data_IF_338861718821
#
_entry.id   IF_338861718821
#
_cell.length_a   1.000
_cell.length_b   1.000
_cell.length_c   1.000
_cell.angle_alpha   90.00
_cell.angle_beta   90.00
_cell.angle_gamma   90.00
#
_symmetry.space_group_name_H-M   'P 1'
#
loop_
_entity.id
_entity.type
_entity.pdbx_description
1 polymer ?
#
# COMPACT_ATOMS: atom_id res chain seq x y z
N UNK A 1 6.73 24.73 36.09
CA UNK A 1 6.05 23.06 35.58
C UNK A 1 5.75 23.81 33.94
N UNK A 2 6.59 23.76 32.72
CA UNK A 2 5.99 23.85 31.43
C UNK A 2 4.16 22.60 31.44
N UNK A 3 3.50 23.59 30.60
CA UNK A 3 2.52 22.54 30.09
C UNK A 3 3.06 22.41 28.94
N UNK A 4 3.53 21.11 29.25
CA UNK A 4 3.74 19.75 27.89
C UNK A 4 2.52 19.55 27.01
N UNK A 5 2.23 20.10 25.95
CA UNK A 5 1.38 19.90 25.54
C UNK A 5 0.48 18.42 25.27
N UNK A 6 -1.14 18.42 25.29
CA UNK A 6 -1.43 16.84 25.62
C UNK A 6 -1.39 15.97 24.20
N UNK A 7 -1.02 16.76 23.23
CA UNK A 7 -1.13 15.65 21.87
C UNK A 7 -0.02 14.65 21.64
N UNK A 8 -0.55 13.55 21.11
CA UNK A 8 0.86 12.13 21.33
C UNK A 8 0.82 11.80 19.81
N UNK A 9 1.37 11.34 19.46
CA UNK A 9 2.22 11.34 18.60
C UNK A 9 2.98 9.52 18.44
N UNK A 10 2.88 9.10 17.31
CA UNK A 10 3.91 7.59 17.03
C UNK A 10 4.73 8.02 15.89
N UNK A 11 6.07 7.48 16.08
CA UNK A 11 6.53 7.77 15.42
C UNK A 11 7.39 6.02 14.77
N UNK A 12 7.16 5.43 13.79
CA UNK A 12 7.30 4.22 13.45
C UNK A 12 8.35 4.51 12.54
N UNK A 13 9.43 3.71 12.22
CA UNK A 13 11.10 3.68 12.06
C UNK A 13 10.69 1.55 11.64
N UNK A 14 10.75 1.64 10.11
CA UNK A 14 10.66 0.65 9.04
C UNK A 14 11.87 0.36 8.29
N UNK A 15 12.59 -0.82 8.29
CA UNK A 15 13.80 -1.24 7.15
C UNK A 15 14.24 -2.49 7.57
N UNK A 16 15.09 -3.20 6.72
CA UNK A 16 15.50 -4.37 6.93
C UNK A 16 16.45 -4.85 7.74
N UNK A 17 17.70 -3.29 8.52
CA UNK A 17 18.09 -2.74 9.76
C UNK A 17 17.26 -1.63 10.78
N UNK A 18 17.94 -1.71 11.53
CA UNK A 18 18.04 -0.12 12.28
C UNK A 18 18.84 -0.06 12.87
N UNK A 19 19.59 1.20 12.46
CA UNK A 19 20.97 1.20 13.01
C UNK A 19 20.89 2.28 14.25
N UNK A 20 21.91 2.60 15.11
CA UNK A 20 22.06 4.03 15.73
C UNK A 20 22.04 5.23 15.01
N UNK A 21 22.64 5.20 14.01
CA UNK A 21 22.99 6.53 13.05
C UNK A 21 21.14 7.17 13.11
N UNK A 22 20.50 6.28 12.44
CA UNK A 22 19.22 5.74 11.82
C UNK A 22 18.24 6.35 13.49
N UNK A 23 18.45 5.65 14.21
CA UNK A 23 17.57 6.02 15.63
C UNK A 23 18.29 7.60 15.73
N UNK A 24 19.75 7.76 15.77
CA UNK A 24 19.82 9.21 16.39
C UNK A 24 19.35 10.30 15.65
N UNK A 25 19.69 10.60 14.42
CA UNK A 25 18.82 11.82 13.29
C UNK A 25 17.22 11.13 13.82
N UNK A 26 16.77 10.99 13.92
CA UNK A 26 14.79 10.35 13.95
C UNK A 26 14.75 11.60 15.93
N UNK A 27 15.90 10.66 16.45
CA UNK A 27 15.36 11.24 17.67
C UNK A 27 16.32 12.85 17.66
N UNK A 28 16.86 13.37 17.25
CA UNK A 28 17.40 14.44 17.28
C UNK A 28 16.15 16.19 16.19
N UNK A 29 15.63 15.09 15.33
CA UNK A 29 14.54 15.95 15.06
C UNK A 29 13.46 15.89 16.41
N UNK A 30 13.19 15.07 16.73
CA UNK A 30 12.06 14.82 18.16
C UNK A 30 12.87 15.91 19.19
N UNK A 31 14.10 15.68 19.32
CA UNK A 31 14.18 16.50 20.37
C UNK A 31 14.74 18.28 19.68
N UNK A 32 14.56 18.96 18.48
CA UNK A 32 15.03 20.05 18.04
C UNK A 32 13.46 20.95 18.65
N UNK A 33 12.63 19.90 18.45
CA UNK A 33 11.13 20.62 18.85
C UNK A 33 10.66 20.41 20.00
N UNK A 34 11.61 20.15 21.42
CA UNK A 34 11.24 19.95 22.47
C UNK A 34 10.08 19.13 22.82
N UNK A 35 10.16 17.68 22.12
CA UNK A 35 8.71 16.70 22.42
C UNK A 35 9.41 15.61 23.43
N UNK A 36 8.66 15.77 24.24
CA UNK A 36 8.90 14.13 25.25
C UNK A 36 9.10 12.54 24.51
N UNK A 37 10.01 11.79 24.43
CA UNK A 37 9.51 10.49 24.17
C UNK A 37 9.08 10.13 25.72
N UNK A 38 7.70 9.57 25.58
CA UNK A 38 7.11 8.47 26.43
C UNK A 38 7.58 7.26 26.27
N UNK A 39 7.87 6.43 25.35
CA UNK A 39 7.99 5.38 25.23
C UNK A 39 9.28 4.87 23.71
N UNK A 40 9.61 3.36 23.61
CA UNK A 40 9.97 3.42 22.73
C UNK A 40 10.24 1.58 22.60
N UNK A 41 9.82 1.14 21.76
CA UNK A 41 9.40 -0.18 21.53
C UNK A 41 9.82 -0.84 20.46
N UNK A 42 10.65 -1.92 20.42
CA UNK A 42 10.78 -2.46 19.46
C UNK A 42 9.64 -3.72 18.71
N UNK A 43 9.14 -3.26 17.74
CA UNK A 43 8.22 -4.36 17.28
C UNK A 43 8.46 -5.68 16.26
N UNK A 44 9.41 -5.77 15.94
CA UNK A 44 9.77 -7.23 15.19
C UNK A 44 10.23 -7.80 16.41
N UNK A 45 10.83 -8.93 16.17
CA UNK A 45 11.55 -10.27 16.98
C UNK A 45 13.02 -9.83 16.42
N UNK A 46 13.82 -10.34 17.43
CA UNK A 46 15.27 -9.72 17.19
C UNK A 46 15.79 -10.92 15.87
N UNK A 47 16.53 -10.04 15.11
CA UNK A 47 17.37 -11.31 14.17
C UNK A 47 17.73 -12.17 14.98
N UNK A 48 17.80 -13.54 13.87
CA UNK A 48 19.02 -14.40 14.48
C UNK A 48 19.98 -14.51 13.86
N UNK A 49 20.80 -14.54 14.88
CA UNK A 49 22.53 -14.64 14.76
C UNK A 49 22.38 -15.62 13.96
N UNK A 50 21.87 -16.66 13.98
CA UNK A 50 21.84 -18.36 13.26
C UNK A 50 21.83 -18.14 11.83
N UNK A 51 20.91 -17.87 11.56
CA UNK A 51 19.71 -18.12 10.50
C UNK A 51 19.78 -16.73 9.31
N UNK A 52 19.89 -16.39 8.88
CA UNK A 52 19.84 -14.91 7.47
C UNK A 52 18.30 -15.24 7.69
N UNK A 53 17.91 -14.22 7.69
CA UNK A 53 16.26 -14.49 7.97
C UNK A 53 16.09 -14.08 6.11
N UNK A 54 14.99 -15.08 5.70
CA UNK A 54 15.23 -14.77 4.04
C UNK A 54 14.29 -13.62 3.75
N UNK A 55 13.53 -12.44 4.88
CA UNK A 55 13.36 -11.60 4.60
C UNK A 55 13.62 -10.48 5.62
N UNK A 56 14.78 -10.02 5.94
CA UNK A 56 15.21 -8.88 6.77
C UNK A 56 14.26 -8.01 7.22
N UNK A 57 13.90 -7.60 8.46
CA UNK A 57 12.70 -6.68 9.02
C UNK A 57 13.49 -6.18 10.42
N UNK A 58 13.42 -4.73 10.39
CA UNK A 58 13.46 -3.94 11.61
C UNK A 58 12.47 -3.20 12.18
N UNK A 59 11.72 -3.17 12.90
CA UNK A 59 10.99 -1.93 13.39
C UNK A 59 10.89 -1.62 14.76
N UNK A 60 10.80 -0.01 15.13
CA UNK A 60 11.20 0.11 16.40
C UNK A 60 9.73 1.69 16.63
N UNK A 61 8.85 1.55 17.42
CA UNK A 61 7.99 2.38 17.55
C UNK A 61 8.42 3.39 19.06
N UNK A 62 8.31 4.97 18.51
CA UNK A 62 8.82 5.97 19.43
C UNK A 62 7.54 6.46 19.74
N UNK A 63 6.97 6.39 20.99
CA UNK A 63 5.64 7.48 21.28
C UNK A 63 6.15 8.48 21.94
N UNK A 64 5.60 9.76 21.11
CA UNK A 64 5.80 11.35 21.64
C UNK A 64 5.20 11.72 21.91
N UNK A 65 5.31 12.95 22.90
CA UNK A 65 4.21 13.95 23.51
C UNK A 65 4.51 15.23 23.23
N UNK A 66 4.19 16.06 22.84
CA UNK A 66 3.84 17.42 23.00
C UNK A 66 3.74 18.55 21.93
N UNK A 67 3.68 19.66 21.95
CA UNK A 67 2.78 20.36 20.78
C UNK A 67 3.57 20.68 19.43
N UNK A 68 3.22 20.08 18.10
CA UNK A 68 3.98 20.55 16.99
C UNK A 68 3.11 21.57 16.67
N UNK A 69 3.66 22.70 15.97
CA UNK A 69 3.21 24.25 15.55
C UNK A 69 3.38 23.80 14.08
N UNK A 70 3.91 22.94 13.26
CA UNK A 70 4.28 22.77 12.38
C UNK A 70 4.29 21.54 11.60
N UNK A 71 3.07 20.38 11.52
CA UNK A 71 3.54 19.28 11.24
C UNK A 71 4.10 19.00 9.60
N UNK A 72 3.77 20.02 8.37
CA UNK A 72 4.40 19.58 7.45
C UNK A 72 5.70 19.69 7.44
N UNK A 73 6.68 21.05 8.03
CA UNK A 73 7.81 21.06 8.29
C UNK A 73 8.76 19.62 9.16
N UNK A 74 7.65 19.03 10.64
CA UNK A 74 8.41 17.79 10.87
C UNK A 74 8.19 16.63 9.65
N UNK A 75 7.25 16.34 8.77
CA UNK A 75 7.07 15.50 8.07
C UNK A 75 8.18 15.31 6.86
N UNK A 76 8.32 16.76 6.51
CA UNK A 76 9.33 16.90 5.04
C UNK A 76 10.85 16.53 5.83
N UNK A 77 11.05 16.88 7.71
CA UNK A 77 12.35 16.53 7.83
C UNK A 77 12.46 14.84 8.07
N UNK A 78 11.24 14.20 8.04
CA UNK A 78 11.11 12.77 7.97
C UNK A 78 11.91 12.16 7.04
N UNK A 79 11.06 12.85 6.04
CA UNK A 79 10.79 12.06 4.83
C UNK A 79 12.24 12.15 4.39
N UNK A 80 13.40 13.69 4.49
CA UNK A 80 14.77 13.65 4.37
C UNK A 80 15.19 12.72 4.62
N UNK A 81 15.53 12.33 6.05
CA UNK A 81 15.90 11.26 7.13
C UNK A 81 15.94 10.06 5.83
N UNK A 82 14.90 9.74 5.73
CA UNK A 82 13.79 8.29 5.23
C UNK A 82 14.83 8.27 3.71
N UNK A 83 15.22 9.56 3.23
CA UNK A 83 16.16 9.38 1.68
C UNK A 83 17.29 8.98 2.07
N UNK A 84 17.57 9.97 3.00
CA UNK A 84 19.16 9.92 2.91
C UNK A 84 20.14 8.68 3.91
N UNK A 85 19.24 7.93 4.74
CA UNK A 85 19.47 7.06 5.23
C UNK A 85 18.70 5.09 5.33
N UNK A 86 17.84 5.60 4.19
CA UNK A 86 17.46 3.91 3.62
C UNK A 86 16.57 3.83 4.38
N UNK A 87 15.20 4.55 5.02
CA UNK A 87 14.57 3.75 6.16
C UNK A 87 13.14 4.61 5.77
N UNK A 88 12.16 3.94 6.06
CA UNK A 88 10.64 4.04 5.96
C UNK A 88 10.66 5.06 7.60
N UNK A 89 9.89 6.17 7.62
CA UNK A 89 9.66 6.86 8.43
C UNK A 89 7.96 6.68 8.66
N UNK A 90 7.44 6.37 9.08
CA UNK A 90 5.88 6.80 9.49
C UNK A 90 5.77 7.67 11.07
N UNK A 91 4.90 8.88 10.74
CA UNK A 91 4.36 9.97 11.44
C UNK A 91 2.63 9.93 11.52
N UNK A 92 2.16 9.21 12.86
CA UNK A 92 0.89 9.47 12.96
C UNK A 92 0.20 10.17 14.09
N UNK A 93 -1.07 10.68 14.30
CA UNK A 93 -1.42 10.83 15.83
C UNK A 93 -1.82 9.69 16.72
N UNK A 94 -1.35 10.14 17.52
CA UNK A 94 -1.80 8.49 18.92
C UNK A 94 -3.47 8.71 19.32
N UNK A 95 -4.41 9.04 18.08
CA UNK A 95 -5.54 9.28 18.68
C UNK A 95 -6.75 7.92 18.25
N UNK A 96 -7.85 7.99 18.91
CA UNK A 96 -8.79 6.95 18.68
C UNK A 96 -9.03 6.33 17.19
N UNK A 97 -8.87 6.79 15.98
CA UNK A 97 -8.86 6.18 14.99
C UNK A 97 -7.73 5.67 14.55
N UNK A 98 -6.62 5.98 15.44
CA UNK A 98 -5.27 4.77 14.67
C UNK A 98 -5.57 3.82 15.51
N UNK A 99 -5.80 3.56 16.85
CA UNK A 99 -6.47 2.79 17.51
C UNK A 99 -7.48 1.65 16.83
N UNK A 100 -8.71 1.86 15.92
CA UNK A 100 -9.56 1.29 15.37
C UNK A 100 -9.89 1.71 14.25
N UNK A 101 -8.50 1.26 13.69
CA UNK A 101 -8.81 1.09 11.96
C UNK A 101 -9.18 -0.11 12.07
N UNK A 102 -10.56 -0.35 10.81
CA UNK A 102 -11.11 -2.02 10.64
C UNK A 102 -11.21 -2.32 9.08
N UNK A 103 -10.85 -1.61 8.11
CA UNK A 103 -10.90 -1.72 7.00
C UNK A 103 -9.27 -1.02 6.17
N UNK A 104 -8.93 -2.29 5.51
CA UNK A 104 -7.74 -2.45 4.53
C UNK A 104 -8.14 -2.26 3.07
N UNK A 105 -7.94 -1.00 1.65
CA UNK A 105 -7.82 -1.49 0.57
C UNK A 105 -6.75 -1.46 0.37
N UNK A 106 -6.27 -2.32 -0.57
CA UNK A 106 -5.22 -2.90 -1.49
C UNK A 106 -5.31 -2.42 -3.14
N UNK A 107 -4.32 -1.43 -3.56
CA UNK A 107 -4.35 -1.82 -4.94
C UNK A 107 -4.09 -3.37 -5.23
N UNK A 108 -3.68 -3.98 -6.60
CA UNK A 108 -3.77 -5.26 -7.01
C UNK A 108 -2.15 -5.15 -7.36
N UNK A 109 -2.04 -4.56 -8.81
CA UNK A 109 -1.19 -4.65 -9.85
C UNK A 109 -0.04 -4.01 -9.10
N UNK A 110 1.85 -4.38 -8.64
CA UNK A 110 2.75 -3.79 -8.42
C UNK A 110 2.30 -3.71 -6.85
N UNK A 111 1.29 -3.83 -6.17
CA UNK A 111 1.12 -4.05 -4.25
C UNK A 111 0.57 -5.39 -4.06
N UNK A 112 -0.27 -6.15 -4.36
CA UNK A 112 -0.48 -7.43 -4.09
C UNK A 112 0.32 -8.02 -4.39
N UNK A 113 0.71 -8.08 -5.92
CA UNK A 113 1.43 -8.72 -6.91
C UNK A 113 2.14 -8.22 -7.38
N UNK A 114 4.00 -8.73 -7.50
CA UNK A 114 4.86 -8.06 -8.12
C UNK A 114 4.81 -7.94 -9.69
N UNK A 115 3.78 -8.06 -10.38
CA UNK A 115 4.13 -7.67 -11.34
C UNK A 115 2.42 -6.79 -12.05
N UNK A 116 2.24 -6.14 -13.18
CA UNK A 116 1.07 -5.76 -14.03
C UNK A 116 0.81 -6.80 -15.02
N UNK A 117 -0.53 -7.40 -14.56
CA UNK A 117 -1.46 -8.56 -14.77
C UNK A 117 -1.66 -7.84 -16.54
N UNK A 118 -1.92 -6.49 -16.75
CA UNK A 118 -1.87 -6.37 -18.55
C UNK A 118 -1.08 -6.65 -19.21
N UNK A 119 0.92 -6.38 -18.95
CA UNK A 119 1.82 -6.85 -19.49
C UNK A 119 2.13 -8.37 -19.36
N UNK A 120 1.78 -8.77 -18.29
CA UNK A 120 1.56 -10.48 -18.61
C UNK A 120 0.50 -10.67 -19.59
N UNK A 121 -0.34 -10.15 -19.56
CA UNK A 121 -1.26 -10.73 -20.91
C UNK A 121 -0.86 -9.85 -22.20
N UNK A 122 -0.40 -9.17 -22.23
CA UNK A 122 0.28 -8.26 -23.56
C UNK A 122 1.76 -8.78 -23.83
N UNK A 123 2.44 -9.67 -23.26
CA UNK A 123 3.46 -10.28 -23.62
C UNK A 123 3.25 -11.90 -24.47
N UNK A 124 2.07 -12.63 -23.42
CA UNK A 124 1.21 -13.76 -24.32
C UNK A 124 0.59 -13.51 -25.51
N UNK A 125 -0.15 -12.65 -25.32
CA UNK A 125 -0.38 -11.96 -26.96
C UNK A 125 0.05 -11.57 -28.04
N UNK A 126 1.59 -11.55 -27.90
CA UNK A 126 2.95 -10.80 -28.49
C UNK A 126 2.71 -8.85 -28.98
N UNK A 127 2.10 -8.46 -28.27
CA UNK A 127 1.96 -7.15 -28.35
C UNK A 127 2.36 -6.51 -27.15
N UNK A 128 3.55 -6.67 -26.22
CA UNK A 128 4.09 -6.25 -25.12
C UNK A 128 5.19 -4.60 -25.71
N UNK A 129 5.68 -4.79 -26.53
CA UNK A 129 5.98 -3.66 -27.29
C UNK A 129 4.89 -1.90 -27.47
N UNK A 130 3.64 -2.90 -27.91
CA UNK A 130 2.93 -1.69 -27.95
C UNK A 130 1.88 -1.48 -26.79
N UNK A 131 2.03 -1.82 -26.29
CA UNK A 131 1.19 -2.43 -24.89
C UNK A 131 1.83 -0.92 -23.64
N UNK A 132 3.53 -1.33 -23.86
CA UNK A 132 4.52 -0.52 -23.34
C UNK A 132 4.47 1.04 -24.25
N UNK A 133 4.10 1.04 -24.81
CA UNK A 133 4.15 2.34 -25.32
C UNK A 133 3.20 2.81 -25.46
N UNK A 134 2.25 3.10 -24.99
CA UNK A 134 0.60 3.44 -25.00
C UNK A 134 0.99 3.62 -23.18
N UNK A 135 1.73 2.36 -22.30
CA UNK A 135 1.92 2.99 -20.86
C UNK A 135 2.87 4.29 -20.81
N UNK A 136 3.58 4.38 -21.60
CA UNK A 136 4.58 5.48 -21.36
C UNK A 136 4.14 6.99 -21.55
N UNK A 137 3.66 6.23 -22.86
CA UNK A 137 2.91 7.77 -23.38
C UNK A 137 1.95 8.53 -22.24
N UNK A 138 1.18 7.58 -21.63
CA UNK A 138 -0.19 7.80 -20.69
C UNK A 138 0.93 8.74 -19.17
N UNK A 139 2.19 7.64 -18.93
CA UNK A 139 3.21 8.33 -17.81
C UNK A 139 4.07 9.62 -18.15
N UNK A 140 3.78 10.07 -19.29
CA UNK A 140 4.37 11.29 -19.84
C UNK A 140 2.84 12.32 -20.18
N UNK A 141 2.04 12.00 -19.51
CA UNK A 141 1.06 12.55 -19.82
C UNK A 141 0.15 13.35 -20.85
N UNK A 142 0.60 12.73 -22.14
CA UNK A 142 0.24 13.00 -23.67
C UNK A 142 -1.32 11.80 -23.78
N UNK A 143 -1.62 11.13 -22.90
CA UNK A 143 -2.95 10.55 -23.05
C UNK A 143 -3.17 10.32 -21.76
N UNK A 144 -4.64 10.26 -21.90
CA UNK A 144 -5.18 9.98 -19.86
C UNK A 144 -5.30 8.61 -19.50
N UNK A 145 -5.55 8.47 -18.38
CA UNK A 145 -5.50 7.08 -18.04
C UNK A 145 -6.94 6.06 -18.26
N UNK A 146 -7.95 6.10 -18.96
CA UNK A 146 -9.53 6.11 -19.49
C UNK A 146 -9.07 5.72 -20.98
N UNK A 147 -8.41 6.53 -21.75
CA UNK A 147 -7.38 6.52 -22.93
C UNK A 147 -6.56 5.75 -23.24
N UNK A 148 -5.39 5.42 -22.27
CA UNK A 148 -4.53 4.75 -22.17
C UNK A 148 -5.05 3.21 -21.99
N UNK A 149 -6.11 2.86 -21.19
CA UNK A 149 -6.87 1.75 -20.64
C UNK A 149 -7.61 1.16 -21.73
N UNK A 150 -8.42 2.32 -22.42
CA UNK A 150 -9.07 1.34 -24.05
C UNK A 150 -8.72 1.24 -24.70
N UNK A 151 -6.79 1.63 -25.07
CA UNK A 151 -6.36 1.43 -26.31
C UNK A 151 -5.34 0.31 -26.05
N UNK A 152 -4.65 -0.09 -24.42
CA UNK A 152 -4.22 -1.31 -24.42
C UNK A 152 -5.28 -2.67 -24.76
N UNK A 153 -6.33 -2.08 -23.99
CA UNK A 153 -7.78 -3.58 -24.43
C UNK A 153 -7.32 -3.95 -25.49
N UNK A 154 -7.87 -2.38 -26.36
CA UNK A 154 -8.08 -2.95 -27.67
C UNK A 154 -7.21 -3.94 -28.34
N UNK A 155 -5.95 -3.57 -28.23
CA UNK A 155 -4.37 -4.98 -28.29
C UNK A 155 -4.75 -6.45 -27.54
N UNK A 156 -5.53 -6.69 -27.04
CA UNK A 156 -5.87 -7.67 -26.28
C UNK A 156 -6.83 -8.54 -27.05
N UNK A 157 -7.59 -8.06 -28.32
CA UNK A 157 -8.79 -9.17 -28.95
C UNK A 157 -8.30 -9.97 -29.33
N UNK A 158 -8.98 -11.26 -29.26
CA UNK A 158 -8.82 -12.88 -29.66
C UNK A 158 -8.05 -13.19 -28.50
N UNK A 159 -7.40 -12.64 -27.59
CA UNK A 159 -6.93 -13.56 -26.74
C UNK A 159 -7.81 -14.35 -26.17
N UNK A 160 -7.57 -15.56 -26.04
CA UNK A 160 -8.23 -16.95 -25.13
C UNK A 160 -8.22 -16.44 -23.42
N UNK A 161 -9.79 -17.19 -23.69
CA UNK A 161 -9.73 -16.96 -21.81
C UNK A 161 -8.95 -18.00 -21.33
N UNK A 162 -8.58 -18.78 -21.68
CA UNK A 162 -7.74 -20.21 -21.23
C UNK A 162 -6.56 -19.19 -20.60
N UNK A 163 -5.78 -18.45 -21.21
CA UNK A 163 -4.52 -17.51 -20.72
C UNK A 163 -4.53 -16.58 -19.86
N UNK A 164 -6.06 -16.12 -19.60
CA UNK A 164 -6.47 -15.86 -18.49
C UNK A 164 -6.14 -16.49 -16.59
N UNK A 165 -6.59 -18.07 -16.88
CA UNK A 165 -6.07 -18.73 -15.74
C UNK A 165 -4.94 -19.16 -15.64
N UNK A 166 -3.83 -19.37 -16.88
CA UNK A 166 -2.74 -19.46 -16.52
C UNK A 166 -1.89 -17.86 -15.97
N UNK A 167 -2.21 -17.23 -16.48
CA UNK A 167 -1.34 -15.86 -15.97
C UNK A 167 -2.04 -15.89 -14.10
N UNK A 168 -3.13 -16.40 -13.98
CA UNK A 168 -3.73 -16.16 -12.69
C UNK A 168 -2.86 -17.08 -11.87
N UNK A 169 -2.75 -18.32 -12.08
CA UNK A 169 -2.22 -19.08 -10.77
C UNK A 169 -1.07 -19.19 -11.35
N UNK A 170 -0.14 -18.32 -12.09
CA UNK A 170 1.15 -17.81 -11.45
C UNK A 170 1.32 -16.54 -11.02
N UNK A 171 0.63 -15.84 -10.45
CA UNK A 171 0.57 -14.31 -10.13
C UNK A 171 1.89 -14.71 -8.95
N UNK A 172 2.81 -13.76 -9.31
CA UNK A 172 3.75 -13.58 -7.80
C UNK A 172 3.10 -12.90 -6.98
N UNK A 173 2.61 -13.57 -5.57
CA UNK A 173 2.25 -12.36 -4.78
C UNK A 173 3.24 -12.01 -3.94
N UNK A 174 3.06 -10.68 -3.36
CA UNK A 174 4.36 -9.69 -2.67
C UNK A 174 4.55 -10.67 -1.44
N UNK A 175 5.66 -10.24 -0.61
CA UNK A 175 6.27 -10.73 0.02
C UNK A 175 5.32 -9.96 1.37
N UNK A 176 5.00 -11.05 1.87
CA UNK A 176 4.13 -10.61 3.30
C UNK A 176 2.90 -10.49 3.41
N UNK A 177 2.33 -10.69 1.62
CA UNK A 177 0.58 -10.13 1.68
C UNK A 177 0.10 -11.67 2.62
N UNK A 178 0.32 -12.85 2.54
CA UNK A 178 -0.32 -13.66 3.16
C UNK A 178 -0.18 -13.58 4.77
N UNK A 179 0.73 -13.02 5.00
CA UNK A 179 1.14 -12.59 6.58
C UNK A 179 -0.15 -11.52 7.02
N UNK A 180 0.35 -10.52 6.56
CA UNK A 180 -0.69 -8.93 6.87
C UNK A 180 -2.18 -9.69 6.48
N UNK A 181 -2.60 -10.09 5.56
CA UNK A 181 -4.06 -10.44 5.71
C UNK A 181 -4.57 -11.59 6.16
N UNK A 182 -4.18 -12.40 7.11
CA UNK A 182 -4.51 -13.12 8.08
C UNK A 182 -4.35 -12.63 9.02
N UNK A 183 -3.49 -11.86 9.15
CA UNK A 183 -3.27 -11.37 10.73
C UNK A 183 -4.41 -10.36 10.88
N UNK A 184 -4.70 -9.41 9.97
CA UNK A 184 -5.74 -8.80 9.62
C UNK A 184 -7.08 -9.10 9.56
N UNK A 185 -7.38 -10.54 9.23
CA UNK A 185 -8.66 -11.31 9.35
C UNK A 185 -9.17 -11.41 11.09
N UNK A 186 -7.66 -12.53 11.35
CA UNK A 186 -8.15 -12.50 12.63
C UNK A 186 -8.43 -11.26 13.27
N UNK A 187 -7.71 -10.36 13.39
CA UNK A 187 -8.12 -9.31 14.14
C UNK A 187 -9.72 -8.53 13.83
N UNK A 188 -10.08 -8.84 13.09
CA UNK A 188 -11.61 -8.71 12.54
C UNK A 188 -11.56 -7.12 11.50
N UNK A 189 -10.86 -6.88 11.08
CA UNK A 189 -10.67 -6.25 9.76
C UNK A 189 -10.89 -6.65 8.65
N UNK A 190 -11.70 -5.94 7.82
CA UNK A 190 -12.24 -5.66 6.60
C UNK A 190 -11.38 -5.57 5.46
N UNK A 191 -11.37 -6.19 4.48
CA UNK A 191 -9.63 -5.66 3.09
C UNK A 191 -10.93 -6.08 1.64
N UNK A 192 -10.35 -5.11 1.25
CA UNK A 192 -10.29 -4.75 -0.19
C UNK A 192 -9.75 -5.10 -1.26
N UNK A 193 -9.54 -5.39 -2.35
CA UNK A 193 -8.72 -4.73 -4.21
C UNK A 193 -9.61 -3.68 -4.55
N UNK A 194 -9.38 -2.38 -4.57
CA UNK A 194 -9.70 -1.49 -5.18
C UNK A 194 -8.75 -1.44 -6.64
N UNK A 195 -9.09 -2.13 -8.09
CA UNK A 195 -7.73 -2.28 -8.71
C UNK A 195 -8.11 -1.08 -10.04
N UNK A 196 -7.15 -0.12 -10.50
CA UNK A 196 -7.63 -0.37 -12.51
C UNK A 196 -7.09 -1.92 -13.15
N UNK A 197 -6.72 -3.16 -12.89
CA UNK A 197 -6.80 -4.35 -13.46
C UNK A 197 -7.61 -4.93 -13.50
N UNK A 198 -8.21 -5.54 -13.07
CA UNK A 198 -9.04 -6.62 -13.51
C UNK A 198 -9.85 -7.78 -13.09
N UNK A 199 -10.86 -7.59 -13.00
CA UNK A 199 -12.20 -8.67 -11.71
C UNK A 199 -11.36 -9.89 -12.00
N UNK A 200 -10.82 -10.94 -13.24
CA UNK A 200 -10.56 -11.97 -13.18
C UNK A 200 -10.11 -12.48 -12.30
N UNK A 201 -8.24 -11.27 -12.18
CA UNK A 201 -7.21 -11.58 -11.15
C UNK A 201 -8.01 -11.36 -9.47
N UNK A 202 -8.39 -10.10 -9.43
CA UNK A 202 -8.90 -10.13 -8.09
C UNK A 202 -9.79 -11.26 -7.28
N UNK A 203 -10.70 -11.89 -8.64
CA UNK A 203 -11.50 -12.68 -7.62
C UNK A 203 -10.16 -14.39 -7.79
N UNK A 204 -9.31 -14.08 -8.30
CA UNK A 204 -8.60 -15.09 -8.08
C UNK A 204 -7.85 -14.98 -6.51
N UNK A 205 -6.96 -13.81 -6.21
CA UNK A 205 -6.64 -13.34 -5.06
C UNK A 205 -7.20 -13.25 -4.22
N UNK A 206 -8.66 -12.82 -4.44
CA UNK A 206 -9.78 -12.69 -3.48
C UNK A 206 -9.70 -14.77 -2.57
N UNK A 207 -9.90 -15.31 -3.64
CA UNK A 207 -10.00 -16.62 -3.12
C UNK A 207 -8.48 -17.47 -2.26
N UNK A 208 -7.43 -16.83 -2.85
CA UNK A 208 -6.54 -17.11 -2.44
C UNK A 208 -5.64 -16.90 -0.84
N UNK A 209 -6.21 -15.49 -1.06
CA UNK A 209 -5.83 -14.52 0.30
C UNK A 209 -7.37 -14.17 1.26
N UNK A 210 -8.67 -14.37 0.65
CA UNK A 210 -9.37 -14.65 1.66
C UNK A 210 -9.49 -13.01 1.99
N UNK A 211 -9.78 -12.14 0.59
CA UNK A 211 -10.05 -11.06 0.77
C UNK A 211 -11.70 -10.65 1.12
N UNK A 212 -11.98 -9.78 1.12
CA UNK A 212 -13.71 -9.50 1.52
C UNK A 212 -14.22 -9.30 -0.12
N UNK A 213 -13.46 -7.74 -0.51
CA UNK A 213 -14.31 -7.33 -1.31
C UNK A 213 -13.28 -7.46 -2.82
N UNK A 214 -13.92 -6.91 -3.74
CA UNK A 214 -13.10 -6.60 -5.21
C UNK A 214 -13.50 -5.74 -6.11
N UNK A 215 -13.18 -4.68 -6.50
CA UNK A 215 -13.30 -3.73 -7.43
C UNK A 215 -12.43 -3.08 -8.15
N UNK A 216 -12.19 -3.71 -9.52
CA UNK A 216 -11.79 -3.62 -10.63
C UNK A 216 -12.49 -3.71 -11.79
N UNK A 217 -11.42 -3.58 -13.16
CA UNK A 217 -12.40 -3.17 -14.57
C UNK A 217 -12.67 -5.04 -15.04
N UNK A 218 -14.20 -5.09 -15.41
CA UNK A 218 -14.61 -6.52 -16.17
C UNK A 218 -14.23 -6.27 -17.51
N UNK A 219 -13.43 -7.57 -17.46
CA UNK A 219 -13.05 -7.80 -19.22
C UNK A 219 -14.78 -8.75 -19.79
N UNK A 220 -14.56 -7.92 -21.03
CA UNK A 220 -15.97 -8.36 -21.84
C UNK A 220 -15.11 -9.65 -22.74
N UNK A 221 -15.77 -10.98 -22.46
CA UNK A 221 -15.45 -12.13 -22.92
C UNK A 221 -16.63 -12.90 -23.92
N UNK A 222 -16.83 -13.47 -25.26
CA UNK A 222 -17.39 -13.41 -25.74
C UNK A 222 -16.82 -14.83 -26.53
N UNK A 223 -17.20 -15.61 -26.57
CA UNK A 223 -17.04 -17.23 -27.20
C UNK A 223 -15.98 -17.47 -26.86
N UNK A 224 -15.48 -17.14 -25.67
CA UNK A 224 -14.37 -17.84 -25.01
C UNK A 224 -13.14 -16.92 -25.36
N UNK A 225 -12.92 -15.87 -25.77
CA UNK A 225 -12.11 -14.77 -26.17
C UNK A 225 -12.12 -13.57 -25.92
N UNK A 226 -11.44 -12.58 -25.39
CA UNK A 226 -11.51 -10.99 -25.38
C UNK A 226 -11.94 -10.49 -26.59
N UNK A 227 -12.72 -9.57 -26.44
CA UNK A 227 -13.56 -8.68 -27.11
C UNK A 227 -12.34 -7.18 -27.38
N UNK A 228 -11.65 -7.36 -26.38
CA UNK A 228 -11.14 -6.12 -26.56
C UNK A 228 -11.83 -4.96 -25.54
N UNK A 229 -13.31 -5.06 -25.11
CA UNK A 229 -13.79 -4.31 -24.48
C UNK A 229 -14.07 -4.77 -23.12
N UNK A 230 -15.10 -4.29 -22.14
CA UNK A 230 -14.80 -3.41 -20.92
C UNK A 230 -16.27 -3.31 -20.71
N UNK A 231 -16.53 -4.34 -19.22
CA UNK A 231 -18.20 -3.96 -18.58
C UNK A 231 -18.35 -2.95 -17.62
N UNK A 232 -19.28 -2.38 -17.80
CA UNK A 232 -19.61 -0.94 -16.67
C UNK A 232 -18.10 0.41 -16.48
N UNK A 233 -18.07 0.82 -15.31
CA UNK A 233 -17.65 1.88 -15.43
C UNK A 233 -15.77 1.60 -15.90
N UNK A 234 -14.57 2.21 -16.07
CA UNK A 234 -13.56 2.06 -15.82
C UNK A 234 -13.00 2.85 -14.06
N UNK A 235 -12.07 1.87 -13.41
CA UNK A 235 -11.53 2.14 -12.15
C UNK A 235 -10.55 2.79 -12.45
N UNK A 236 -10.91 4.16 -12.45
CA UNK A 236 -9.25 5.24 -12.55
C UNK A 236 -9.10 5.24 -11.08
N UNK A 237 -8.25 6.31 -10.55
CA UNK A 237 -7.69 6.76 -8.89
C UNK A 237 -8.84 7.61 -8.11
N UNK A 238 -9.96 8.52 -9.21
CA UNK A 238 -10.92 8.81 -8.40
C UNK A 238 -11.99 7.84 -8.00
N UNK A 239 -12.22 7.02 -8.76
CA UNK A 239 -13.07 6.03 -8.57
C UNK A 239 -13.02 4.82 -7.29
N UNK A 240 -11.08 4.47 -7.86
CA UNK A 240 -10.67 3.89 -6.42
C UNK A 240 -10.91 4.91 -4.82
N UNK A 241 -11.17 5.91 -4.78
CA UNK A 241 -11.81 6.73 -3.73
C UNK A 241 -13.23 7.03 -3.70
N UNK A 242 -13.59 6.97 -4.55
CA UNK A 242 -15.15 6.43 -4.09
C UNK A 242 -16.05 5.23 -3.26
N UNK A 243 -15.21 4.02 -3.66
CA UNK A 243 -15.34 2.83 -3.94
C UNK A 243 -14.77 2.47 -2.25
N UNK A 244 -13.64 3.55 -1.85
CA UNK A 244 -13.27 3.45 -0.63
C UNK A 244 -14.21 3.81 0.59
N UNK A 245 -14.48 5.11 -0.10
CA UNK A 245 -16.27 6.22 0.91
C UNK A 245 -17.44 5.28 0.72
N UNK A 246 -17.38 4.44 0.12
CA UNK A 246 -18.59 3.35 -0.32
C UNK A 246 -18.24 2.62 0.67
N UNK A 247 -17.15 1.71 0.67
CA UNK A 247 -16.76 0.19 1.65
C UNK A 247 -17.21 1.16 3.30
N UNK A 248 -16.58 2.02 3.26
CA UNK A 248 -15.93 2.95 4.59
C UNK A 248 -18.12 2.88 5.00
N UNK A 249 -18.78 3.46 4.59
CA UNK A 249 -20.20 3.39 4.85
C UNK A 249 -20.96 2.16 4.88
N UNK A 250 -20.26 1.24 4.08
CA UNK A 250 -20.84 -0.36 3.91
C UNK A 250 -20.47 -1.01 5.42
N UNK A 251 -19.45 -0.77 6.06
CA UNK A 251 -18.98 -1.39 7.00
C UNK A 251 -19.58 -0.58 8.15
N UNK A 252 -19.97 1.14 8.12
CA UNK A 252 -20.43 1.62 9.51
C UNK A 252 -19.43 2.22 9.87
N UNK A 253 -18.53 2.59 9.15
CA UNK A 253 -17.33 3.33 10.14
C UNK A 253 -16.62 4.40 9.29
N UNK A 254 -15.82 5.00 10.20
CA UNK A 254 -15.38 6.45 9.88
C UNK A 254 -14.56 6.37 8.90
N UNK A 255 -14.04 7.32 7.94
CA UNK A 255 -13.33 7.26 6.79
C UNK A 255 -12.02 7.44 7.37
N UNK A 256 -11.89 7.63 8.47
CA UNK A 256 -9.93 7.94 9.58
C UNK A 256 -10.14 6.02 9.80
N UNK A 257 -11.44 5.22 9.99
CA UNK A 257 -10.56 3.91 10.10
C UNK A 257 -10.32 2.99 8.92
N UNK A 258 -9.81 3.77 8.03
CA UNK A 258 -9.40 3.39 6.99
C UNK A 258 -7.88 3.26 6.51
N UNK A 259 -7.52 2.35 5.51
CA UNK A 259 -6.51 2.48 5.32
C UNK A 259 -6.52 1.98 3.65
N UNK A 260 -5.38 2.35 2.79
CA UNK A 260 -4.76 2.36 1.99
C UNK A 260 -4.36 2.37 1.53
N UNK A 261 -2.94 1.11 0.65
CA UNK A 261 -2.07 0.74 0.18
C UNK A 261 -2.03 0.84 -0.95
N UNK A 262 -1.31 1.26 -2.07
CA UNK A 262 -0.27 1.38 -3.40
C UNK A 262 0.51 2.24 -3.64
N UNK A 263 1.03 1.57 -4.94
CA UNK A 263 2.32 2.46 -5.44
C UNK A 263 2.39 3.07 -6.67
N UNK A 264 1.00 3.51 -7.10
CA UNK A 264 0.97 4.53 -8.63
C UNK A 264 0.66 5.46 -8.14
N UNK A 265 0.65 6.68 -9.07
CA UNK A 265 0.11 7.97 -8.73
C UNK A 265 -1.65 7.84 -8.85
N UNK A 266 -2.20 6.64 -9.76
CA UNK A 266 -3.76 6.46 -9.60
C UNK A 266 -4.07 6.19 -8.53
N UNK A 267 -3.06 5.94 -7.53
CA UNK A 267 -3.60 5.42 -5.98
C UNK A 267 -3.70 6.47 -4.80
N UNK A 268 -3.17 7.92 -5.24
CA UNK A 268 -2.88 8.73 -4.55
C UNK A 268 -4.26 9.39 -3.99
N UNK A 269 -5.65 9.30 -4.92
CA UNK A 269 -6.48 9.79 -4.25
C UNK A 269 -7.02 8.75 -3.24
N UNK A 270 -6.83 7.86 -3.59
CA UNK A 270 -7.54 7.01 -2.18
C UNK A 270 -6.34 6.90 -1.12
N UNK A 271 -5.21 6.86 -1.57
CA UNK A 271 -4.20 7.22 -0.22
C UNK A 271 -4.39 8.40 0.43
N UNK A 272 -4.36 9.45 0.15
CA UNK A 272 -4.88 11.19 0.74
C UNK A 272 -6.19 11.21 1.43
N UNK A 273 -7.01 10.38 0.93
CA UNK A 273 -8.23 9.97 1.48
C UNK A 273 -8.70 9.11 2.44
N UNK A 274 -7.77 7.40 2.84
CA UNK A 274 -7.82 7.22 3.99
C UNK A 274 -7.21 7.46 5.22
N UNK A 275 -8.03 7.36 6.11
CA UNK A 275 -7.27 7.22 7.64
C UNK A 275 -5.61 7.33 8.03
N UNK A 276 -4.96 6.19 6.77
CA UNK A 276 -3.64 6.48 6.72
C UNK A 276 -3.69 5.53 4.98
N UNK A 277 -2.61 6.36 4.47
CA UNK A 277 -2.61 5.81 3.64
C UNK A 277 -0.93 5.98 3.36
N UNK A 278 -0.52 4.34 2.46
CA UNK A 278 0.62 4.09 2.35
C UNK A 278 1.46 3.94 1.21
N UNK A 279 2.28 4.49 0.78
CA UNK A 279 2.89 4.57 -1.12
C UNK A 279 3.63 3.19 -0.50
N UNK A 280 3.57 1.89 -0.99
CA UNK A 280 4.26 0.78 -1.31
C UNK A 280 5.18 0.58 -2.11
N UNK A 281 6.56 0.45 -2.07
CA UNK A 281 7.63 0.27 -2.98
C UNK A 281 7.21 1.51 -3.74
N UNK A 282 6.68 2.39 -4.18
CA UNK A 282 6.83 3.83 -4.86
C UNK A 282 7.14 4.33 -5.27
N UNK A 283 7.32 5.14 -6.72
CA UNK A 283 8.33 5.96 -6.97
C UNK A 283 8.43 7.44 -6.25
N UNK A 284 9.42 7.95 -6.48
CA UNK A 284 9.78 9.30 -5.47
C UNK A 284 8.39 9.98 -5.12
N UNK A 285 8.17 10.56 -6.40
CA UNK A 285 6.92 11.31 -6.59
C UNK A 285 5.45 10.48 -5.85
N UNK A 286 5.18 9.65 -5.69
CA UNK A 286 4.14 8.90 -5.28
C UNK A 286 4.28 9.19 -3.77
N UNK A 287 5.53 9.31 -2.89
CA UNK A 287 6.22 8.38 -1.87
C UNK A 287 6.15 9.83 -1.36
N UNK A 288 6.67 11.23 -1.89
CA UNK A 288 6.29 12.49 -1.95
C UNK A 288 5.13 13.01 -1.38
N UNK A 289 3.76 12.59 -1.68
CA UNK A 289 2.82 12.27 -2.04
C UNK A 289 1.31 11.62 -0.85
N UNK A 290 2.28 11.15 0.10
CA UNK A 290 1.97 9.74 0.87
C UNK A 290 2.00 10.41 1.94
N UNK A 291 1.06 9.65 3.50
CA UNK A 291 1.44 10.16 4.34
C UNK A 291 2.11 9.35 4.65
N UNK A 292 2.67 8.32 4.80
CA UNK A 292 3.55 7.03 5.07
C UNK A 292 3.97 6.32 3.61
N UNK A 293 4.95 5.77 4.11
CA UNK A 293 5.60 4.62 2.92
C UNK A 293 6.14 3.60 3.38
N UNK A 294 6.97 2.30 2.53
CA UNK A 294 7.06 1.40 3.18
C UNK A 294 8.04 1.14 1.30
N UNK A 295 9.20 0.68 1.57
CA UNK A 295 10.63 1.06 0.75
C UNK A 295 11.33 -0.37 0.42
N UNK A 296 11.59 -1.12 1.89
CA UNK A 296 12.81 -1.78 2.15
C UNK A 296 12.15 -3.09 2.26
N UNK A 297 11.33 -3.10 2.93
CA UNK A 297 10.62 -4.79 3.59
C UNK A 297 9.16 -5.12 3.19
N UNK A 298 8.47 -5.95 3.13
CA UNK A 298 7.19 -6.52 3.01
C UNK A 298 5.69 -5.54 3.17
N UNK A 299 5.31 -6.47 2.30
CA UNK A 299 3.90 -5.43 2.36
C UNK A 299 3.37 -6.18 4.21
N UNK A 300 3.51 -7.03 5.19
CA UNK A 300 3.46 -6.96 6.23
C UNK A 300 3.90 -6.17 7.12
N UNK A 301 4.70 -5.20 6.34
CA UNK A 301 5.21 -3.61 7.32
C UNK A 301 4.13 -2.99 7.90
N UNK A 302 2.78 -3.06 7.07
CA UNK A 302 1.96 -2.16 7.41
C UNK A 302 1.18 -2.92 9.12
N UNK A 303 1.85 -3.83 9.14
CA UNK A 303 1.11 -4.38 10.61
C UNK A 303 1.89 -3.19 11.83
N UNK A 304 3.31 -3.31 11.29
CA UNK A 304 3.97 -2.42 12.42
C UNK A 304 3.47 -0.89 12.42
N UNK A 305 3.42 -0.28 11.69
CA UNK A 305 2.29 1.04 11.58
C UNK A 305 0.93 1.16 11.93
N UNK A 306 0.66 -0.41 12.29
CA UNK A 306 -1.05 -0.50 13.55
C UNK A 306 -0.11 -0.64 14.83
N UNK A 307 1.00 -0.88 15.10
CA UNK A 307 1.71 -1.15 16.28
C UNK A 307 1.55 -2.63 16.43
N UNK A 308 1.52 -3.30 15.67
CA UNK A 308 1.12 -5.09 16.17
C UNK A 308 3.21 -5.60 16.42
N UNK A 309 2.70 -6.05 17.25
CA UNK A 309 4.26 -6.93 17.46
C UNK A 309 4.24 -8.42 16.61
N UNK A 310 6.13 -8.61 16.17
CA UNK A 310 5.53 -10.39 16.00
C UNK A 310 5.01 -10.82 16.89
N UNK A 311 5.42 -11.15 18.32
CA UNK A 311 4.80 -12.48 19.03
C UNK A 311 3.20 -12.42 19.06
N UNK A 312 2.75 -11.50 18.65
CA UNK A 312 1.28 -11.06 18.37
C UNK A 312 0.58 -11.79 16.63
N UNK A 313 1.60 -11.61 15.99
CA UNK A 313 1.70 -11.89 14.04
C UNK A 313 1.24 -13.37 13.95
N UNK A 314 2.38 -13.88 14.92
CA UNK A 314 3.18 -15.40 13.98
C UNK A 314 1.97 -16.36 15.35
N UNK A 315 0.93 -16.21 15.97
CA UNK A 315 0.16 -17.03 17.00
C UNK A 315 -0.84 -18.17 15.72
#
# INVERSE_FOLDING_TARGET
>A
VHQQGKDRYIVTLLGEKLTAEQISEVTKVISEKNLNIDAIKRLTGRASLIKEDEYPRASIQLSIRGAIHNKAEFTEKFMQISRDLDLDIAFQEDNMFRRNRRLVCFDMDSTLIQTEVIDELAELAGVGEQVKAITESAMQGEIDFKESFVARMKLLIGLSEDVLQEVAVNLPITKGARRLINTLKANGFKTAILSGGFTYFGHHLQKELGIDYVFANQLEIKDGVLTGGYLGEIVDGNKKAEYLQELARLEGIDINQTIAVGDGANDLPMINLAGLGIAFHAKPKVKDNAQSSISSIGLDGVLYLLGYHDRHIDL
#
